data_IF_082519412623
#
_entry.id   IF_082519412623
#
_cell.length_a   1.000
_cell.length_b   1.000
_cell.length_c   1.000
_cell.angle_alpha   90.00
_cell.angle_beta   90.00
_cell.angle_gamma   90.00
#
_symmetry.space_group_name_H-M   'P 1'
#
loop_
_entity.id
_entity.type
_entity.pdbx_description
1 polymer ?
#
# COMPACT_ATOMS: atom_id res chain seq x y z
N UNK A 1 -17.64 -42.84 -5.40
CA UNK A 1 -16.42 -43.30 -4.85
C UNK A 1 -16.88 -42.94 -3.41
N UNK A 2 -16.19 -43.51 -2.69
CA UNK A 2 -16.64 -43.11 -0.84
C UNK A 2 -15.60 -41.94 -0.55
N UNK A 3 -16.27 -40.78 0.00
CA UNK A 3 -15.15 -39.48 0.35
C UNK A 3 -14.48 -39.93 1.66
N UNK A 4 -13.69 -41.20 2.18
CA UNK A 4 -13.03 -41.48 3.09
C UNK A 4 -11.82 -41.94 3.44
N UNK A 5 -11.30 -41.94 2.24
CA UNK A 5 -10.12 -42.84 2.00
C UNK A 5 -9.18 -41.66 1.20
N UNK A 6 -9.00 -40.44 1.46
CA UNK A 6 -7.64 -39.75 1.30
C UNK A 6 -7.05 -39.00 2.21
N UNK A 7 -5.64 -39.50 3.11
CA UNK A 7 -5.38 -38.82 3.94
C UNK A 7 -5.00 -37.15 3.93
N UNK A 8 -5.17 -36.48 5.05
CA UNK A 8 -4.97 -35.34 5.56
C UNK A 8 -3.04 -35.17 4.95
N UNK A 9 -2.25 -36.11 5.32
CA UNK A 9 -1.08 -36.70 4.55
C UNK A 9 -0.58 -36.14 3.29
N UNK A 10 -1.25 -35.84 2.49
CA UNK A 10 -1.15 -35.66 1.06
C UNK A 10 -0.74 -33.64 1.36
N UNK A 11 -1.85 -33.28 1.91
CA UNK A 11 -1.86 -31.97 1.86
C UNK A 11 -0.56 -31.29 2.86
N UNK A 12 -0.37 -31.98 4.69
CA UNK A 12 0.23 -32.23 5.44
C UNK A 12 1.66 -32.02 4.83
N UNK A 13 2.24 -33.42 3.90
CA UNK A 13 2.99 -33.32 3.55
C UNK A 13 3.87 -32.34 2.14
N UNK A 14 2.64 -31.86 1.51
CA UNK A 14 3.07 -30.67 0.86
C UNK A 14 3.26 -29.32 1.66
N UNK A 15 2.25 -29.02 2.68
CA UNK A 15 2.76 -28.00 3.60
C UNK A 15 4.41 -28.46 4.29
N UNK A 16 4.40 -29.37 5.05
CA UNK A 16 5.40 -29.57 6.17
C UNK A 16 6.78 -29.57 4.92
N UNK A 17 6.35 -30.00 3.58
CA UNK A 17 7.47 -29.80 2.55
C UNK A 17 7.72 -28.05 2.15
N UNK A 18 6.82 -27.50 2.27
CA UNK A 18 7.06 -26.35 2.12
C UNK A 18 7.29 -25.12 3.23
N UNK A 19 6.92 -25.84 4.04
CA UNK A 19 7.59 -25.22 5.80
C UNK A 19 9.20 -25.84 6.21
N UNK A 20 9.46 -26.67 5.59
CA UNK A 20 10.92 -26.90 5.41
C UNK A 20 12.18 -26.44 5.05
N UNK A 21 12.05 -25.40 5.51
CA UNK A 21 13.23 -24.66 4.89
C UNK A 21 14.40 -25.15 4.79
N UNK A 22 14.72 -25.55 3.33
CA UNK A 22 16.29 -25.59 2.67
C UNK A 22 16.61 -26.60 1.35
N UNK A 23 15.67 -27.31 0.84
CA UNK A 23 16.27 -28.33 -0.07
C UNK A 23 15.33 -28.30 -1.20
N UNK A 24 16.08 -27.87 -2.40
CA UNK A 24 15.40 -28.13 -4.00
C UNK A 24 14.03 -29.39 -4.21
N UNK A 25 14.50 -30.76 -3.40
CA UNK A 25 13.53 -31.56 -3.79
C UNK A 25 11.83 -31.31 -3.49
N UNK A 26 12.10 -30.72 -2.44
CA UNK A 26 10.71 -30.45 -1.00
C UNK A 26 9.80 -29.38 -2.14
N UNK A 27 10.03 -28.04 -3.06
CA UNK A 27 9.24 -27.26 -3.94
C UNK A 27 8.44 -28.50 -4.82
N UNK A 28 9.31 -28.95 -5.69
CA UNK A 28 8.53 -29.93 -7.22
C UNK A 28 7.71 -31.04 -5.98
N UNK A 29 7.62 -31.40 -5.12
CA UNK A 29 6.02 -32.36 -4.67
C UNK A 29 5.42 -31.31 -4.31
N UNK A 30 5.59 -30.24 -3.95
CA UNK A 30 3.92 -29.15 -3.52
C UNK A 30 3.45 -28.88 -5.01
N UNK A 31 4.79 -28.50 -6.23
CA UNK A 31 3.73 -28.41 -7.21
C UNK A 31 3.21 -29.46 -7.90
N UNK A 32 3.42 -30.73 -7.90
CA UNK A 32 2.88 -31.79 -8.22
C UNK A 32 1.60 -32.11 -7.49
N UNK A 33 1.75 -31.66 -6.28
CA UNK A 33 0.33 -31.83 -5.47
C UNK A 33 -0.99 -30.94 -6.28
N UNK A 34 -0.42 -29.82 -6.66
CA UNK A 34 -1.78 -28.96 -7.22
C UNK A 34 -2.46 -29.26 -7.98
N UNK A 35 -2.07 -30.40 -9.30
CA UNK A 35 -2.69 -30.67 -10.04
C UNK A 35 -3.80 -31.56 -9.69
N UNK A 36 -3.17 -32.68 -8.86
CA UNK A 36 -3.89 -33.83 -7.96
C UNK A 36 -5.42 -33.36 -7.47
N UNK A 37 -4.75 -32.26 -6.40
CA UNK A 37 -5.74 -31.40 -6.03
C UNK A 37 -7.00 -30.95 -6.35
N UNK A 38 -6.49 -30.52 -7.57
CA UNK A 38 -7.29 -29.85 -8.33
C UNK A 38 -8.48 -30.40 -9.22
N UNK A 39 -8.01 -31.92 -9.43
CA UNK A 39 -8.87 -33.13 -10.23
C UNK A 39 -9.67 -33.61 -9.24
N UNK A 40 -9.65 -33.34 -7.55
CA UNK A 40 -10.24 -34.04 -6.88
C UNK A 40 -11.36 -32.55 -6.41
N UNK A 41 -11.35 -31.44 -6.72
CA UNK A 41 -12.00 -30.04 -6.06
C UNK A 41 -11.66 -30.12 -5.02
N UNK A 42 -10.25 -29.96 -3.98
CA UNK A 42 -9.71 -29.19 -3.32
C UNK A 42 -9.22 -27.89 -3.42
N UNK A 43 -9.34 -27.06 -3.85
CA UNK A 43 -9.37 -25.63 -4.89
C UNK A 43 -8.83 -25.02 -3.64
N UNK A 44 -9.38 -25.05 -2.38
CA UNK A 44 -8.91 -24.26 -1.35
C UNK A 44 -7.35 -24.30 -0.82
N UNK A 45 -7.37 -25.60 -0.51
CA UNK A 45 -5.70 -26.27 -0.59
C UNK A 45 -4.74 -25.89 -1.79
N UNK A 46 -5.01 -26.26 -3.12
CA UNK A 46 -4.45 -26.19 -4.53
C UNK A 46 -3.84 -24.49 -4.03
N UNK A 47 -4.99 -23.45 -3.72
CA UNK A 47 -4.27 -22.14 -4.05
C UNK A 47 -3.87 -22.00 -2.95
N UNK A 48 -3.62 -22.23 -1.56
CA UNK A 48 -2.85 -22.18 -0.46
C UNK A 48 -1.69 -22.50 -0.51
N UNK A 49 -1.01 -23.84 -1.65
CA UNK A 49 -0.14 -24.39 -1.69
C UNK A 49 0.94 -23.18 -3.00
N UNK A 50 0.06 -22.50 -3.97
CA UNK A 50 0.47 -21.86 -4.93
C UNK A 50 0.07 -20.45 -4.64
N UNK A 51 -0.22 -19.71 -3.54
CA UNK A 51 0.64 -19.01 -2.72
C UNK A 51 1.54 -19.28 -1.96
N UNK A 52 1.82 -20.19 -1.40
CA UNK A 52 3.23 -20.19 -0.83
C UNK A 52 4.02 -20.29 -1.58
N UNK A 53 4.13 -20.46 -2.82
CA UNK A 53 4.93 -21.34 -3.65
C UNK A 53 5.68 -19.41 -4.46
N UNK A 54 4.20 -18.80 -4.61
CA UNK A 54 4.26 -17.40 -5.12
C UNK A 54 5.11 -16.29 -4.12
N UNK A 55 5.07 -16.30 -2.93
CA UNK A 55 5.36 -15.56 -1.72
C UNK A 55 6.88 -16.22 -1.30
N UNK A 56 7.52 -17.24 -1.90
CA UNK A 56 8.65 -17.65 -1.87
C UNK A 56 10.22 -17.20 -2.08
N UNK A 57 10.88 -16.23 -1.10
CA UNK A 57 11.68 -15.13 -1.34
C UNK A 57 12.73 -15.66 -2.05
N UNK A 58 12.81 -16.83 -2.41
CA UNK A 58 14.19 -17.57 -3.09
C UNK A 58 14.32 -17.34 -4.23
N UNK A 59 14.92 -16.56 -4.68
CA UNK A 59 15.01 -16.12 -6.65
C UNK A 59 15.48 -17.22 -7.33
N UNK A 60 15.77 -18.36 -6.68
CA UNK A 60 15.92 -19.75 -7.67
C UNK A 60 14.75 -20.23 -7.92
N UNK A 61 13.29 -20.30 -7.23
CA UNK A 61 12.17 -20.67 -7.70
C UNK A 61 11.11 -19.84 -8.91
N UNK A 62 12.39 -19.49 -9.97
CA UNK A 62 11.30 -18.57 -11.26
C UNK A 62 10.47 -19.36 -11.55
N UNK A 63 11.18 -20.92 -12.01
CA UNK A 63 10.05 -22.04 -12.51
C UNK A 63 9.30 -22.79 -12.20
N UNK A 64 9.22 -22.56 -10.29
CA UNK A 64 8.10 -22.90 -9.77
C UNK A 64 7.01 -22.16 -9.87
N UNK A 65 7.68 -20.57 -9.74
CA UNK A 65 6.40 -19.83 -9.99
C UNK A 65 5.80 -19.52 -11.32
N UNK A 66 6.69 -20.00 -12.24
CA UNK A 66 5.77 -20.30 -13.91
C UNK A 66 5.13 -21.00 -14.05
N UNK A 67 5.53 -22.65 -13.75
CA UNK A 67 4.79 -23.66 -13.10
C UNK A 67 3.39 -23.06 -12.75
N UNK A 68 3.35 -22.65 -11.35
CA UNK A 68 1.90 -22.35 -10.63
C UNK A 68 1.17 -20.88 -11.43
N UNK A 69 1.81 -20.25 -12.35
CA UNK A 69 0.92 -19.54 -13.78
C UNK A 69 0.89 -20.28 -14.35
N UNK A 70 1.47 -20.80 -15.15
CA UNK A 70 0.94 -22.04 -16.21
C UNK A 70 -0.53 -22.61 -15.65
N UNK A 71 -0.51 -23.15 -14.59
CA UNK A 71 -1.82 -23.82 -13.57
C UNK A 71 -2.83 -22.62 -13.57
N UNK A 72 -2.37 -21.63 -12.75
CA UNK A 72 -3.81 -20.68 -12.55
C UNK A 72 -4.07 -20.38 -13.88
N UNK A 73 -3.27 -20.61 -14.74
CA UNK A 73 -3.66 -19.69 -16.07
C UNK A 73 -5.28 -20.94 -17.00
N UNK A 74 -4.61 -22.21 -16.69
CA UNK A 74 -5.64 -23.65 -17.28
C UNK A 74 -6.70 -23.18 -16.17
N UNK A 75 -6.74 -23.15 -15.12
CA UNK A 75 -7.93 -23.27 -13.86
C UNK A 75 -8.33 -21.92 -14.26
N UNK A 76 -8.15 -21.01 -14.24
CA UNK A 76 -8.64 -19.37 -14.59
C UNK A 76 -10.05 -19.73 -16.16
N UNK A 77 -9.52 -20.49 -17.16
CA UNK A 77 -9.67 -20.34 -17.98
C UNK A 77 -11.43 -21.48 -17.99
N UNK A 78 -11.25 -21.99 -16.74
CA UNK A 78 -12.51 -22.93 -16.62
C UNK A 78 -13.18 -22.22 -16.00
N UNK A 79 -12.97 -21.60 -14.51
CA UNK A 79 -13.05 -20.86 -13.53
C UNK A 79 -12.34 -19.74 -12.51
N UNK A 80 -12.20 -18.56 -12.85
CA UNK A 80 -11.43 -17.89 -12.82
C UNK A 80 -11.99 -17.38 -11.24
N UNK A 81 -12.96 -17.94 -10.64
CA UNK A 81 -13.37 -17.67 -8.92
C UNK A 81 -12.16 -18.97 -8.01
N UNK A 82 -12.65 -20.06 -9.02
CA UNK A 82 -11.18 -20.58 -8.07
C UNK A 82 -9.99 -20.43 -7.37
N UNK A 83 -9.60 -19.29 -8.26
CA UNK A 83 -8.11 -18.45 -7.82
C UNK A 83 -8.52 -17.44 -7.51
N UNK A 84 -9.37 -17.17 -7.23
CA UNK A 84 -9.68 -15.88 -6.62
C UNK A 84 -8.57 -15.22 -5.79
N UNK A 85 -8.50 -15.97 -4.30
CA UNK A 85 -7.71 -15.80 -3.34
C UNK A 85 -6.08 -15.47 -4.03
N UNK A 86 -5.69 -16.47 -5.05
CA UNK A 86 -4.55 -15.83 -5.76
C UNK A 86 -3.83 -14.56 -6.50
N UNK A 87 -5.48 -14.21 -6.79
CA UNK A 87 -5.60 -12.93 -7.96
C UNK A 87 -4.44 -11.56 -7.34
N UNK A 88 -4.33 -11.54 -6.07
CA UNK A 88 -3.55 -10.16 -5.53
C UNK A 88 -2.25 -10.67 -6.05
N UNK A 89 -1.82 -12.07 -5.51
CA UNK A 89 -0.25 -12.59 -5.34
C UNK A 89 -0.07 -12.20 -6.48
N UNK A 90 -0.37 -12.73 -7.89
CA UNK A 90 -0.49 -12.30 -9.25
C UNK A 90 -0.31 -10.86 -9.29
N UNK A 91 -1.32 -9.98 -9.17
CA UNK A 91 -1.51 -8.28 -9.25
C UNK A 91 0.07 -7.83 -8.74
N UNK A 92 0.85 -8.39 -7.32
CA UNK A 92 1.88 -8.04 -7.20
C UNK A 92 2.92 -8.31 -8.51
N UNK A 93 2.78 -9.75 -8.78
CA UNK A 93 3.91 -9.93 -9.40
C UNK A 93 4.46 -9.37 -10.93
N UNK A 94 2.60 -9.25 -11.51
CA UNK A 94 2.82 -8.10 -12.68
C UNK A 94 3.56 -6.87 -12.53
N UNK A 95 2.81 -6.31 -11.21
CA UNK A 95 3.09 -4.60 -11.48
C UNK A 95 4.40 -4.44 -10.93
N UNK A 96 4.76 -5.51 -9.88
CA UNK A 96 6.25 -5.07 -9.19
C UNK A 96 7.64 -5.45 -9.51
N UNK A 97 7.13 -6.15 -10.77
CA UNK A 97 8.55 -7.58 -10.94
C UNK A 97 10.05 -6.78 -10.85
N UNK A 98 9.88 -5.39 -11.09
CA UNK A 98 11.40 -4.67 -10.58
C UNK A 98 12.14 -4.65 -9.32
N UNK A 99 11.26 -4.25 -8.58
CA UNK A 99 10.82 -4.16 -7.10
C UNK A 99 10.78 -5.46 -6.19
N UNK A 100 11.01 -6.16 -6.72
CA UNK A 100 10.69 -7.56 -5.51
C UNK A 100 11.78 -8.45 -6.04
N UNK A 101 12.29 -8.25 -7.09
CA UNK A 101 13.47 -8.94 -7.83
C UNK A 101 14.59 -8.34 -7.57
N UNK A 102 15.39 -8.26 -6.36
CA UNK A 102 16.15 -8.02 -6.11
C UNK A 102 17.36 -8.01 -7.42
N UNK A 103 17.55 -7.12 -8.42
CA UNK A 103 18.65 -6.85 -9.55
C UNK A 103 18.87 -8.10 -10.66
N UNK A 104 17.64 -8.86 -10.85
CA UNK A 104 17.36 -9.11 -12.16
C UNK A 104 16.42 -8.72 -13.06
N UNK A 105 16.34 -8.49 -14.68
CA UNK A 105 14.66 -8.33 -15.31
C UNK A 105 13.75 -9.60 -14.79
N UNK A 106 12.51 -8.78 -14.58
CA UNK A 106 11.79 -10.43 -14.35
C UNK A 106 11.94 -11.30 -15.63
N UNK A 107 11.50 -12.55 -15.40
CA UNK A 107 11.62 -13.56 -16.20
C UNK A 107 10.49 -13.28 -17.54
N UNK A 108 10.41 -13.69 -18.51
CA UNK A 108 9.51 -13.04 -19.51
C UNK A 108 8.14 -13.67 -19.59
N UNK A 109 8.46 -15.11 -19.38
CA UNK A 109 7.37 -16.20 -19.24
C UNK A 109 6.27 -15.77 -18.30
N UNK A 110 7.26 -15.64 -17.17
CA UNK A 110 6.01 -15.48 -15.62
C UNK A 110 5.36 -14.29 -16.08
N UNK A 111 6.08 -12.98 -16.50
CA UNK A 111 5.27 -11.77 -16.58
C UNK A 111 3.66 -12.79 -17.56
N UNK A 112 4.22 -13.14 -18.90
CA UNK A 112 3.05 -13.21 -19.88
C UNK A 112 2.23 -14.46 -19.72
N UNK A 113 2.66 -15.23 -18.54
CA UNK A 113 1.78 -16.07 -17.85
C UNK A 113 0.82 -14.99 -16.66
N UNK A 114 1.52 -14.64 -16.27
CA UNK A 114 0.44 -13.64 -15.01
C UNK A 114 -0.65 -12.83 -15.89
N UNK A 115 0.12 -11.99 -16.57
CA UNK A 115 -0.51 -11.17 -17.39
C UNK A 115 -1.90 -12.05 -18.07
N UNK A 116 -2.15 -12.88 -18.86
CA UNK A 116 -2.74 -13.49 -19.34
C UNK A 116 -3.83 -14.25 -18.37
N UNK A 117 -3.16 -14.53 -17.02
CA UNK A 117 -4.00 -14.85 -16.06
C UNK A 117 -4.98 -13.80 -15.65
N UNK A 118 -4.42 -12.76 -15.41
CA UNK A 118 -5.08 -11.35 -14.99
C UNK A 118 -6.00 -10.84 -15.72
N UNK A 119 -5.91 -11.15 -17.18
CA UNK A 119 -6.98 -10.96 -18.33
C UNK A 119 -8.30 -11.52 -18.23
N UNK A 120 -8.08 -13.07 -17.98
CA UNK A 120 -9.14 -13.74 -17.37
C UNK A 120 -9.78 -13.76 -16.69
N UNK A 121 -9.18 -13.33 -15.58
CA UNK A 121 -10.06 -12.89 -14.25
C UNK A 121 -10.27 -11.73 -13.90
N UNK A 122 -10.27 -10.76 -14.91
CA UNK A 122 -10.04 -9.36 -14.73
C UNK A 122 -11.40 -8.69 -13.93
N UNK A 123 -12.62 -9.45 -14.03
CA UNK A 123 -13.47 -9.06 -13.50
C UNK A 123 -13.41 -9.30 -11.70
N UNK A 124 -13.00 -10.23 -11.90
CA UNK A 124 -12.90 -10.99 -10.47
C UNK A 124 -11.90 -10.42 -9.27
N UNK A 125 -10.87 -10.27 -10.60
CA UNK A 125 -9.68 -9.30 -9.29
C UNK A 125 -10.18 -8.26 -9.25
N UNK A 126 -10.41 -7.02 -10.08
CA UNK A 126 -11.15 -5.94 -9.62
C UNK A 126 -11.87 -5.86 -8.23
N UNK A 127 -13.22 -6.89 -8.41
CA UNK A 127 -14.01 -6.98 -7.26
C UNK A 127 -12.90 -7.56 -6.21
N UNK A 128 -12.30 -8.43 -5.92
CA UNK A 128 -11.44 -9.05 -4.82
C UNK A 128 -10.85 -7.70 -4.88
N UNK A 129 -9.45 -6.95 -5.61
CA UNK A 129 -8.94 -6.29 -5.60
C UNK A 129 -9.51 -4.98 -4.47
N UNK A 130 -10.67 -4.71 -5.06
CA UNK A 130 -11.53 -3.21 -4.24
C UNK A 130 -11.85 -3.84 -3.13
N UNK A 131 -12.43 -4.86 -2.80
CA UNK A 131 -12.46 -5.68 -1.23
C UNK A 131 -11.56 -5.31 -0.25
N UNK A 132 -10.23 -5.95 -0.85
CA UNK A 132 -9.17 -6.04 0.41
C UNK A 132 -8.97 -4.97 0.83
N UNK A 133 -8.63 -4.04 -0.45
CA UNK A 133 -8.51 -2.61 -0.19
C UNK A 133 -9.39 -1.87 1.19
N UNK A 134 -10.95 -1.72 0.89
CA UNK A 134 -11.71 -1.77 1.54
C UNK A 134 -11.37 -2.60 3.16
N UNK A 135 -11.11 -3.99 3.17
CA UNK A 135 -10.76 -4.87 4.38
C UNK A 135 -9.82 -3.71 4.99
N UNK A 136 -8.60 -3.39 4.08
CA UNK A 136 -7.01 -2.96 4.57
C UNK A 136 -7.21 -1.52 5.43
N UNK A 137 -8.33 -0.87 4.99
CA UNK A 137 -8.77 0.51 5.35
C UNK A 137 -9.41 0.21 6.34
N UNK A 138 -10.48 -0.47 6.98
CA UNK A 138 -11.33 -1.22 7.98
C UNK A 138 -10.14 -1.32 9.23
N UNK A 139 -9.56 -2.08 8.95
CA UNK A 139 -8.33 -2.68 9.82
C UNK A 139 -7.56 -1.65 10.38
N UNK A 140 -6.75 -0.85 9.50
CA UNK A 140 -6.54 0.04 9.81
C UNK A 140 -6.53 1.51 10.73
N UNK A 141 -8.02 1.70 10.07
CA UNK A 141 -8.84 2.33 10.81
C UNK A 141 -9.05 1.96 12.80
N UNK A 142 -9.22 0.45 12.68
CA UNK A 142 -9.62 -0.29 13.66
C UNK A 142 -8.44 0.00 14.46
N UNK A 143 -7.01 -0.48 14.43
CA UNK A 143 -5.98 -0.14 15.17
C UNK A 143 -5.38 1.42 15.53
N UNK A 144 -6.15 2.26 14.46
CA UNK A 144 -6.09 3.67 14.99
C UNK A 144 -6.78 4.11 15.73
N UNK A 145 -8.30 3.72 15.99
CA UNK A 145 -8.95 3.80 17.29
C UNK A 145 -8.73 3.19 18.16
N UNK A 146 -8.41 1.86 18.31
CA UNK A 146 -7.76 0.63 19.23
C UNK A 146 -6.22 1.65 20.14
N UNK A 147 -5.46 2.15 19.73
CA UNK A 147 -3.94 2.50 20.02
C UNK A 147 -3.92 3.56 19.91
N UNK A 148 -4.82 4.72 19.60
CA UNK A 148 -5.46 6.17 19.51
C UNK A 148 -3.80 6.53 18.53
N UNK A 149 -3.56 6.08 17.72
CA UNK A 149 -2.25 6.37 16.85
C UNK A 149 -2.70 6.97 15.48
N UNK A 150 -1.50 7.24 14.98
CA UNK A 150 -2.18 7.59 13.43
C UNK A 150 -1.05 6.88 12.53
N UNK A 151 -0.16 6.26 13.55
CA UNK A 151 0.98 5.41 12.97
C UNK A 151 0.61 3.86 12.96
N UNK A 152 0.34 3.36 12.15
CA UNK A 152 -0.45 1.59 11.82
C UNK A 152 0.88 1.08 11.17
N UNK A 153 1.38 0.19 12.35
CA UNK A 153 2.29 -0.98 11.81
C UNK A 153 0.97 -1.39 10.27
N UNK A 154 1.86 -2.01 9.38
CA UNK A 154 1.31 -3.06 8.24
C UNK A 154 1.28 -4.25 8.28
N UNK A 155 2.61 -4.67 9.12
CA UNK A 155 2.49 -6.13 9.68
C UNK A 155 1.44 -6.88 10.53
N UNK A 156 1.01 -5.51 11.25
CA UNK A 156 -0.65 -5.77 11.82
C UNK A 156 -1.51 -5.86 11.20
N UNK A 157 -1.39 -4.75 10.24
CA UNK A 157 -2.54 -5.17 9.13
C UNK A 157 -2.66 -6.15 8.51
N UNK A 158 -1.65 -6.74 7.73
CA UNK A 158 -1.36 -7.53 7.31
C UNK A 158 -1.39 -9.09 7.98
N UNK A 159 -1.20 -9.43 9.29
CA UNK A 159 -2.04 -10.34 10.21
C UNK A 159 -3.42 -10.36 10.18
N UNK A 160 -3.74 -9.32 10.50
CA UNK A 160 -5.52 -8.85 10.96
C UNK A 160 -6.85 -9.55 9.73
N UNK A 161 -5.75 -9.10 8.59
CA UNK A 161 -6.17 -8.97 7.08
C UNK A 161 -5.91 -10.90 6.06
N UNK A 162 -4.81 -11.17 6.77
CA UNK A 162 -4.79 -12.58 6.83
C UNK A 162 -4.16 -12.86 5.00
N UNK A 163 -3.37 -11.81 4.81
CA UNK A 163 -1.98 -11.82 3.40
C UNK A 163 -0.88 -11.72 4.09
N UNK A 164 0.20 -11.83 3.09
CA UNK A 164 1.86 -11.36 3.81
C UNK A 164 1.52 -9.99 3.50
N UNK A 165 2.37 -9.57 4.60
CA UNK A 165 3.35 -8.21 4.26
C UNK A 165 3.45 -7.89 3.07
N UNK A 166 3.95 -8.32 1.89
CA UNK A 166 4.30 -7.58 1.07
C UNK A 166 3.08 -7.09 -0.13
N UNK A 167 1.81 -7.87 -0.14
CA UNK A 167 0.24 -7.49 -0.92
C UNK A 167 -0.22 -6.19 0.02
N UNK A 168 -0.22 -6.36 1.31
CA UNK A 168 -0.45 -5.32 2.12
C UNK A 168 0.29 -4.13 1.15
N UNK A 169 1.08 -3.88 1.29
CA UNK A 169 2.19 -2.70 0.65
C UNK A 169 2.01 -2.68 -0.53
N UNK A 170 2.08 -3.10 -0.94
CA UNK A 170 1.46 -2.40 -2.24
C UNK A 170 0.25 -2.49 -2.55
N UNK A 171 -0.77 -3.09 -2.39
CA UNK A 171 -2.06 -2.10 -1.90
C UNK A 171 -2.38 -1.06 -1.55
N UNK A 172 -1.72 -0.67 -0.25
CA UNK A 172 -1.44 0.25 0.11
C UNK A 172 -0.48 1.06 -0.79
N UNK A 173 0.56 1.35 -1.21
CA UNK A 173 1.27 1.91 -2.45
C UNK A 173 -0.27 2.22 -3.38
N UNK A 174 -0.59 1.97 -4.07
CA UNK A 174 -1.62 1.89 -4.86
C UNK A 174 -2.68 2.76 -4.67
N UNK A 175 -3.36 2.63 -3.49
CA UNK A 175 -4.38 3.41 -2.64
C UNK A 175 -3.96 4.97 -2.44
N UNK A 176 -2.49 5.06 -1.73
CA UNK A 176 -1.89 6.21 -1.74
C UNK A 176 -1.57 7.21 -3.04
N UNK A 177 -1.65 6.56 -4.11
CA UNK A 177 -1.14 7.11 -5.31
C UNK A 177 -2.80 6.88 -5.80
N UNK A 178 -3.56 6.85 -6.27
CA UNK A 178 -5.39 6.78 -6.00
C UNK A 178 -5.99 7.69 -5.20
N UNK A 179 -5.38 8.01 -3.84
CA UNK A 179 -5.88 8.46 -2.72
C UNK A 179 -6.99 8.06 -1.95
N UNK A 180 -7.11 7.39 -2.04
CA UNK A 180 -7.95 5.93 -1.52
C UNK A 180 -7.99 5.84 0.12
N UNK A 181 -6.71 5.92 0.22
CA UNK A 181 -6.08 6.63 1.51
C UNK A 181 -5.41 7.95 1.70
N UNK A 182 -5.59 8.42 2.36
CA UNK A 182 -4.77 10.07 3.09
C UNK A 182 -3.47 9.66 3.71
N UNK A 183 -2.03 9.84 3.52
CA UNK A 183 -1.28 9.37 4.48
C UNK A 183 0.07 9.05 3.79
N UNK A 184 1.04 8.95 4.12
CA UNK A 184 2.67 8.40 3.90
C UNK A 184 2.51 7.15 4.75
N UNK A 185 3.76 6.72 3.67
CA UNK A 185 4.42 5.47 4.16
C UNK A 185 5.57 5.30 4.33
N UNK A 186 6.32 4.83 5.36
CA UNK A 186 7.36 4.68 5.72
C UNK A 186 7.75 3.32 5.70
N UNK A 187 8.82 3.20 4.46
CA UNK A 187 9.35 2.13 3.85
C UNK A 187 10.24 1.09 4.84
N UNK A 188 11.05 2.12 5.84
CA UNK A 188 12.13 1.41 6.55
C UNK A 188 11.34 0.75 8.07
N UNK A 189 10.23 1.54 8.34
CA UNK A 189 9.47 0.82 9.61
C UNK A 189 8.17 0.58 9.11
N UNK A 190 7.83 0.06 7.94
CA UNK A 190 6.89 -0.86 7.03
C UNK A 190 5.13 -0.16 7.78
N UNK A 191 5.39 1.53 8.20
CA UNK A 191 4.16 2.12 8.65
C UNK A 191 3.68 3.10 7.87
N UNK A 192 2.30 2.84 7.74
CA UNK A 192 1.69 3.65 7.15
C UNK A 192 1.31 5.10 8.16
N UNK A 193 1.27 6.09 8.04
CA UNK A 193 0.99 7.22 8.86
C UNK A 193 -0.08 7.60 8.15
N UNK A 194 -1.78 7.41 8.63
CA UNK A 194 -3.20 8.28 8.33
C UNK A 194 -2.40 9.57 8.67
N UNK A 195 -3.39 10.32 7.80
CA UNK A 195 -4.01 11.73 7.95
C UNK A 195 -4.72 11.71 8.35
N UNK A 196 -4.78 12.42 9.62
CA UNK A 196 -6.29 12.50 10.30
C UNK A 196 -7.49 13.95 9.26
N UNK A 197 -8.56 13.08 9.40
CA UNK A 197 -9.24 13.92 8.92
C UNK A 197 -10.14 15.08 9.57
N UNK A 198 -9.24 15.64 11.29
CA UNK A 198 -9.88 16.03 11.76
C UNK A 198 -8.13 17.24 11.65
N UNK A 199 -8.68 18.35 11.60
CA UNK A 199 -7.54 19.71 11.62
C UNK A 199 -8.51 20.12 13.22
N UNK A 200 -7.25 20.78 13.63
CA UNK A 200 -7.48 21.86 15.18
C UNK A 200 -7.27 23.58 14.52
N UNK A 201 -8.34 23.70 15.28
CA UNK A 201 -8.30 25.47 15.70
C UNK A 201 -7.05 25.70 15.91
N UNK A 202 -6.32 26.85 15.14
CA UNK A 202 -4.80 27.43 15.67
C UNK A 202 -5.47 28.67 16.88
N UNK A 203 -6.57 28.81 16.63
CA UNK A 203 -6.95 30.23 17.54
C UNK A 203 -7.58 29.34 18.81
N UNK A 204 -8.69 28.35 18.73
CA UNK A 204 -9.42 28.03 19.77
C UNK A 204 -9.20 26.54 20.06
N UNK A 205 -8.57 25.44 19.27
CA UNK A 205 -7.87 24.14 19.37
C UNK A 205 -8.99 23.20 19.47
N UNK A 206 -10.47 24.03 19.13
CA UNK A 206 -11.62 22.80 18.60
C UNK A 206 -11.19 21.59 17.13
N UNK A 207 -11.12 20.85 17.25
CA UNK A 207 -11.37 19.47 16.44
C UNK A 207 -12.28 19.74 15.30
N UNK A 208 -11.94 19.79 14.13
CA UNK A 208 -13.15 19.92 13.18
C UNK A 208 -12.72 19.29 11.83
N UNK A 209 -13.62 18.95 10.55
CA UNK A 209 -13.25 18.28 9.20
C UNK A 209 -12.29 19.25 8.56
N UNK A 210 -11.43 18.92 7.64
CA UNK A 210 -10.71 19.73 7.09
C UNK A 210 -11.11 20.40 6.20
N UNK A 211 -12.85 20.05 5.63
CA UNK A 211 -13.12 20.93 4.54
C UNK A 211 -13.95 21.95 4.73
N UNK A 212 -13.67 22.96 5.86
CA UNK A 212 -14.57 24.06 6.33
C UNK A 212 -13.65 24.87 6.33
N UNK A 213 -13.40 25.88 6.19
CA UNK A 213 -13.52 27.33 5.71
C UNK A 213 -13.03 28.35 6.88
N UNK A 214 -14.07 28.06 7.64
CA UNK A 214 -13.61 28.57 9.04
C UNK A 214 -14.17 27.53 10.17
N UNK A 215 -13.44 27.72 11.75
CA UNK A 215 -13.75 27.21 12.93
C UNK A 215 -15.49 27.11 13.16
N UNK A 216 -15.78 25.73 13.60
CA UNK A 216 -17.25 25.85 13.71
C UNK A 216 -17.53 26.01 14.92
N UNK A 217 -16.34 26.29 15.95
CA UNK A 217 -16.12 26.47 17.63
C UNK A 217 -16.44 28.08 17.67
N UNK A 218 -15.25 28.99 17.06
CA UNK A 218 -14.93 30.02 17.20
C UNK A 218 -15.36 31.02 16.23
N UNK A 219 -15.66 30.74 14.71
CA UNK A 219 -15.68 31.37 13.14
C UNK A 219 -14.69 32.27 12.72
N UNK A 220 -13.20 31.56 13.47
CA UNK A 220 -12.17 32.21 13.13
C UNK A 220 -11.96 31.45 11.36
N UNK A 221 -11.70 32.68 10.70
CA UNK A 221 -11.41 32.15 8.76
C UNK A 221 -10.20 31.72 8.83
N UNK A 222 -9.77 30.71 7.86
CA UNK A 222 -8.57 29.62 7.84
C UNK A 222 -8.13 30.66 6.64
N UNK A 223 -6.89 31.47 6.59
CA UNK A 223 -6.49 32.02 5.81
C UNK A 223 -5.81 31.32 4.48
N UNK A 224 -5.49 31.24 3.64
CA UNK A 224 -4.95 30.59 2.30
C UNK A 224 -3.63 30.75 2.34
N UNK A 225 -3.04 30.00 2.40
CA UNK A 225 -1.25 29.89 1.66
C UNK A 225 -1.05 30.76 0.73
N UNK A 226 -0.58 31.89 0.52
CA UNK A 226 -0.03 33.21 -0.52
C UNK A 226 0.92 32.11 -1.35
N UNK A 227 1.59 30.88 -0.77
CA UNK A 227 2.52 30.21 -2.28
C UNK A 227 1.74 28.84 -2.27
N UNK A 228 1.27 27.75 -1.86
CA UNK A 228 0.83 26.84 -2.22
C UNK A 228 -0.97 27.23 -2.48
N UNK A 229 -1.59 28.14 -2.11
CA UNK A 229 -2.91 28.49 -2.34
C UNK A 229 -4.02 27.41 -1.82
N UNK A 230 -3.43 27.00 -0.62
CA UNK A 230 -4.24 26.09 0.44
C UNK A 230 -4.23 26.59 1.66
N UNK A 231 -5.67 26.03 2.28
CA UNK A 231 -5.72 26.61 3.61
C UNK A 231 -4.90 26.09 4.65
N UNK A 232 -4.58 27.08 5.62
CA UNK A 232 -3.63 27.45 7.17
C UNK A 232 -4.27 26.60 8.00
N UNK A 233 -4.19 25.61 8.35
CA UNK A 233 -4.75 25.27 9.35
C UNK A 233 -3.71 24.80 10.97
N UNK A 234 -2.25 25.16 10.55
CA UNK A 234 -1.45 25.14 11.57
C UNK A 234 -1.13 26.40 11.77
N UNK A 235 -0.48 27.05 13.11
CA UNK A 235 -0.13 28.70 13.14
C UNK A 235 0.38 29.15 11.84
N UNK A 236 -0.49 29.91 11.55
CA UNK A 236 0.46 30.70 10.20
C UNK A 236 1.51 31.45 10.61
N UNK A 237 2.89 32.11 9.31
CA UNK A 237 3.44 33.02 9.55
C UNK A 237 2.81 34.11 8.30
N UNK A 238 3.15 34.87 8.69
CA UNK A 238 2.79 36.60 8.09
C UNK A 238 3.60 37.64 7.49
N UNK A 239 3.89 37.94 6.50
CA UNK A 239 5.11 39.30 6.20
C UNK A 239 4.52 40.23 7.03
N UNK A 240 5.46 40.86 7.71
CA UNK A 240 5.47 42.03 8.65
C UNK A 240 4.67 43.36 7.85
N UNK A 241 5.17 43.27 6.68
CA UNK A 241 5.27 44.78 5.65
C UNK A 241 3.78 44.26 5.00
N UNK A 242 2.89 43.43 4.29
CA UNK A 242 1.99 43.04 3.54
C UNK A 242 1.06 42.12 4.20
N UNK A 243 1.28 41.63 5.46
CA UNK A 243 0.38 41.13 6.50
C UNK A 243 -0.39 39.63 5.60
N UNK A 244 0.46 39.27 4.48
CA UNK A 244 -0.05 38.24 3.64
C UNK A 244 0.56 37.01 4.51
N UNK A 245 -0.30 35.65 4.59
CA UNK A 245 -0.28 34.93 5.62
C UNK A 245 0.74 33.43 4.63
N UNK A 246 1.10 32.62 5.36
CA UNK A 246 1.82 31.42 4.60
C UNK A 246 1.59 30.38 5.66
N UNK A 247 1.76 29.07 5.06
CA UNK A 247 2.53 27.48 6.11
C UNK A 247 3.98 28.13 5.83
N UNK A 248 4.40 28.24 7.43
CA UNK A 248 5.73 28.13 8.17
C UNK A 248 7.12 27.91 7.11
N UNK A 249 6.41 26.44 6.55
CA UNK A 249 8.15 25.97 6.13
C UNK A 249 7.45 26.19 4.27
N UNK A 250 6.71 26.58 4.09
CA UNK A 250 7.06 27.27 2.46
C UNK A 250 6.73 28.13 2.67
N UNK A 251 6.51 29.22 3.23
CA UNK A 251 7.56 31.02 3.59
C UNK A 251 9.07 30.93 3.58
N UNK A 252 9.65 29.53 4.42
CA UNK A 252 10.83 29.40 5.18
C UNK A 252 11.39 28.63 3.86
N UNK A 253 11.16 28.33 2.75
CA UNK A 253 11.45 27.30 1.55
C UNK A 253 11.74 28.71 0.51
N UNK A 254 10.64 29.47 0.41
CA UNK A 254 10.70 30.50 -0.23
C UNK A 254 11.29 31.44 -0.36
N UNK A 255 11.64 32.08 0.86
CA UNK A 255 12.86 32.93 1.36
C UNK A 255 14.10 32.69 0.68
N UNK A 256 14.46 30.96 0.99
CA UNK A 256 15.72 30.39 0.75
C UNK A 256 15.90 30.56 -0.82
N UNK A 257 14.88 30.14 -1.83
CA UNK A 257 15.19 30.24 -3.00
C UNK A 257 15.14 31.42 -3.53
N UNK A 258 14.44 32.81 -2.91
CA UNK A 258 14.14 34.17 -3.18
C UNK A 258 15.42 34.76 -2.84
N UNK A 259 16.50 34.51 -1.89
CA UNK A 259 17.99 34.95 -0.91
C UNK A 259 18.49 35.69 -2.18
N UNK A 260 19.09 36.98 -1.56
CA UNK A 260 19.55 38.01 -2.53
C UNK A 260 20.89 38.36 -1.17
N UNK A 261 22.44 37.18 -1.94
CA UNK A 261 23.39 37.35 -1.38
C UNK A 261 23.97 38.83 -0.59
N UNK A 262 23.26 39.86 -1.47
CA UNK A 262 23.75 41.23 -0.80
C UNK A 262 22.93 41.65 0.53
N UNK A 263 21.96 40.70 0.60
CA UNK A 263 21.28 41.71 1.38
C UNK A 263 20.85 40.57 2.26
N UNK A 264 21.62 39.19 2.43
CA UNK A 264 21.40 38.30 3.07
C UNK A 264 19.76 37.69 3.75
N UNK A 265 19.32 38.38 2.68
CA UNK A 265 17.81 37.56 3.19
C UNK A 265 16.79 37.75 1.96
N UNK A 266 15.52 36.52 2.26
CA UNK A 266 14.42 36.39 0.34
C UNK A 266 13.97 37.24 0.90
N UNK A 267 13.02 37.26 -0.73
CA UNK A 267 12.18 38.47 -0.97
C UNK A 267 10.69 38.15 -0.31
N UNK A 268 9.83 38.50 0.11
CA UNK A 268 8.19 38.54 0.30
C UNK A 268 7.83 38.46 -1.30
N UNK A 269 6.87 36.63 -1.45
CA UNK A 269 5.99 36.54 -2.81
C UNK A 269 5.08 37.65 -3.34
N UNK A 270 4.91 38.51 -2.29
CA UNK A 270 3.61 39.39 -2.48
C UNK A 270 4.22 41.04 -2.81
N UNK A 271 4.82 41.11 -1.79
CA UNK A 271 5.72 42.61 -1.71
C UNK A 271 6.50 42.82 -2.19
N UNK A 272 7.77 42.16 -2.14
CA UNK A 272 8.83 41.62 -2.32
C UNK A 272 9.81 42.33 -1.66
N UNK A 273 9.33 42.74 -0.86
CA UNK A 273 10.35 43.26 0.80
C UNK A 273 11.16 42.08 1.03
N UNK A 274 12.86 42.24 1.60
CA UNK A 274 13.15 41.54 1.38
C UNK A 274 13.12 41.70 3.51
N UNK A 275 13.05 39.85 3.59
CA UNK A 275 12.79 39.97 4.99
C UNK A 275 13.36 38.26 5.30
N UNK A 276 13.88 38.08 6.34
CA UNK A 276 14.49 36.93 7.08
C UNK A 276 13.90 35.82 7.59
N UNK A 277 13.89 34.46 8.12
CA UNK A 277 12.84 33.88 9.11
C UNK A 277 12.58 34.75 10.58
N UNK A 278 13.37 35.26 10.89
CA UNK A 278 13.40 36.45 12.12
C UNK A 278 12.24 37.27 12.03
N UNK A 279 11.81 37.75 10.78
CA UNK A 279 11.13 38.68 10.93
C UNK A 279 9.76 38.55 9.94
N UNK A 280 9.44 37.10 10.26
CA UNK A 280 7.99 36.13 10.39
C UNK A 280 7.30 37.09 11.71
N UNK A 281 5.99 37.07 11.44
CA UNK A 281 4.56 37.20 12.58
C UNK A 281 4.01 35.75 12.25
#
# INVERSE_FOLDING_TARGET
>A
MSEKDFPDDLFDKALDALDETGEEPIKTEGIKAVPELLQRGYYDKAVDIMIKIIEDSDPYSINDKIAVTDIAHQVAQEDANIIRRLLPYLYVIYNKTEAYLTRASPDPVLIMNTANVLTLAKSVLYDEVASLKQKIIDVANQISKEYKTVNIPLGDVATRVGLSLVVVLLLVDEMLLNKEVRGHYDSVGDILTLESDKARCYNCGAEFSKDVEKCPSCSTEFPKCVICRLIIRTIPVSCPKCNNSAHREHMLEWLKMSHDKKKDKGMCPICQNYLGPEDLK
#
